data_IF_703662263785
#
_entry.id   IF_703662263785
#
_cell.length_a   1.000
_cell.length_b   1.000
_cell.length_c   1.000
_cell.angle_alpha   90.00
_cell.angle_beta   90.00
_cell.angle_gamma   90.00
#
_symmetry.space_group_name_H-M   'P 1'
#
loop_
_entity.id
_entity.type
_entity.pdbx_description
1 polymer ?
#
# COMPACT_ATOMS: atom_id res chain seq x y z
N UNK A 1 -20.13 -1.91 -8.47
CA UNK A 1 -20.40 -3.37 -8.17
C UNK A 1 -18.65 -2.58 -7.07
N UNK A 2 -18.24 -3.11 -5.58
CA UNK A 2 -17.02 -2.82 -5.37
C UNK A 2 -16.89 -4.30 -4.82
N UNK A 3 -15.26 -4.74 -5.14
CA UNK A 3 -14.91 -5.92 -4.88
C UNK A 3 -14.47 -5.98 -3.59
N UNK A 4 -14.85 -7.14 -2.93
CA UNK A 4 -15.17 -6.80 -1.55
C UNK A 4 -13.95 -7.27 -0.87
N UNK A 5 -13.06 -7.00 0.16
CA UNK A 5 -11.84 -6.57 0.87
C UNK A 5 -11.48 -8.31 1.00
N UNK A 6 -10.18 -8.70 0.95
CA UNK A 6 -9.68 -9.92 1.67
C UNK A 6 -9.92 -9.58 3.17
N UNK A 7 -10.42 -10.86 3.65
CA UNK A 7 -10.43 -10.89 5.51
C UNK A 7 -8.88 -10.72 6.16
N UNK A 8 -8.86 -9.78 7.19
CA UNK A 8 -8.53 -9.43 7.83
C UNK A 8 -6.98 -10.16 8.35
N UNK A 9 -7.40 -11.48 8.63
CA UNK A 9 -6.41 -12.50 8.89
C UNK A 9 -5.63 -12.85 7.57
N UNK A 10 -6.33 -13.37 6.37
CA UNK A 10 -5.26 -13.07 5.22
C UNK A 10 -4.70 -12.33 5.62
N UNK A 11 -4.72 -11.06 5.65
CA UNK A 11 -3.44 -9.88 5.29
C UNK A 11 -3.17 -9.80 6.29
N UNK A 12 -2.82 -9.93 7.98
CA UNK A 12 -2.18 -10.39 8.84
C UNK A 12 -1.31 -11.10 8.60
N UNK A 13 -1.74 -12.72 7.97
CA UNK A 13 -0.71 -13.76 7.73
C UNK A 13 -0.01 -13.52 6.64
N UNK A 14 -0.53 -12.34 5.64
CA UNK A 14 0.79 -12.25 4.17
C UNK A 14 1.61 -11.11 5.20
N UNK A 15 1.46 -10.16 5.79
CA UNK A 15 2.13 -9.17 6.46
C UNK A 15 3.23 -9.31 7.60
N UNK A 16 3.10 -10.57 8.19
CA UNK A 16 4.11 -10.79 9.17
C UNK A 16 4.92 -10.96 9.23
N UNK A 17 5.85 -11.63 7.99
CA UNK A 17 6.99 -12.15 8.09
C UNK A 17 7.96 -10.70 7.46
N UNK A 18 7.16 -9.77 6.96
CA UNK A 18 8.06 -8.48 6.96
C UNK A 18 7.81 -7.63 8.18
N UNK A 19 6.24 -7.56 8.93
CA UNK A 19 6.50 -6.49 10.03
C UNK A 19 7.57 -7.46 11.21
N UNK A 20 8.16 -8.75 11.28
CA UNK A 20 9.07 -9.49 11.96
C UNK A 20 10.00 -8.95 11.43
N UNK A 21 10.13 -8.50 10.43
CA UNK A 21 11.76 -8.03 9.74
C UNK A 21 12.14 -6.72 10.04
N UNK A 22 10.90 -5.77 10.64
CA UNK A 22 10.82 -4.37 11.09
C UNK A 22 11.34 -4.11 12.51
N UNK A 23 12.60 -3.62 12.32
CA UNK A 23 13.50 -2.98 13.60
C UNK A 23 13.43 -1.37 13.74
N UNK A 24 12.83 -1.15 14.93
CA UNK A 24 12.41 0.12 15.27
C UNK A 24 13.08 0.40 15.99
N UNK A 25 14.26 1.45 16.11
CA UNK A 25 14.75 2.67 16.81
C UNK A 25 13.87 3.47 17.78
N UNK A 26 13.86 2.79 19.05
CA UNK A 26 12.81 3.37 20.23
C UNK A 26 13.38 4.83 20.65
N UNK A 27 14.57 5.43 20.28
CA UNK A 27 15.09 6.42 20.22
C UNK A 27 14.67 7.57 20.47
N UNK A 28 13.70 7.94 19.69
CA UNK A 28 13.35 9.04 18.94
C UNK A 28 11.90 9.09 18.82
N UNK A 29 11.05 9.45 19.88
CA UNK A 29 9.94 9.36 19.33
C UNK A 29 9.23 10.79 18.90
N UNK A 30 9.52 11.55 18.28
CA UNK A 30 8.96 12.39 17.19
C UNK A 30 7.59 12.02 16.34
N UNK A 31 6.68 12.06 16.75
CA UNK A 31 5.36 12.45 15.71
C UNK A 31 5.34 12.97 14.71
N UNK A 32 5.03 13.05 13.42
CA UNK A 32 4.97 13.56 12.29
C UNK A 32 3.85 13.19 11.86
N UNK A 33 3.52 13.15 9.96
CA UNK A 33 2.61 12.98 9.14
C UNK A 33 3.44 13.09 7.91
N UNK A 34 3.16 11.70 6.92
CA UNK A 34 3.76 11.36 5.60
C UNK A 34 2.53 11.30 4.72
N UNK A 35 3.30 11.62 3.56
CA UNK A 35 2.21 11.57 2.38
C UNK A 35 2.76 10.13 1.53
N UNK A 36 2.19 9.49 1.08
CA UNK A 36 1.90 8.09 0.48
C UNK A 36 1.85 9.05 -1.52
N UNK A 37 2.46 8.92 -2.32
CA UNK A 37 2.39 9.83 -3.38
C UNK A 37 2.42 8.40 -4.57
N UNK A 38 1.69 8.87 -5.79
CA UNK A 38 1.72 7.34 -6.91
C UNK A 38 2.91 8.55 -7.64
N UNK A 39 3.83 8.09 -7.88
CA UNK A 39 5.34 8.52 -9.17
C UNK A 39 4.47 8.32 -10.48
N UNK A 40 3.79 7.23 -10.71
CA UNK A 40 3.02 7.66 -12.48
C UNK A 40 2.36 7.06 -12.03
N UNK A 41 0.93 7.17 -13.39
CA UNK A 41 0.13 7.35 -13.07
C UNK A 41 -0.75 5.12 -13.43
N UNK A 42 -1.88 4.95 -12.76
CA UNK A 42 -2.35 3.86 -12.38
C UNK A 42 -3.69 3.18 -11.93
N UNK A 43 -3.93 1.85 -11.74
CA UNK A 43 -4.85 1.32 -10.75
C UNK A 43 -3.93 1.52 -8.93
N UNK A 44 -4.73 1.98 -8.57
CA UNK A 44 -4.14 1.97 -6.92
C UNK A 44 -4.56 0.95 -5.93
N UNK A 45 -3.96 -0.32 -5.88
CA UNK A 45 -4.65 -1.23 -4.80
C UNK A 45 -3.81 -1.76 -3.79
N UNK A 46 -3.96 -2.12 -2.80
CA UNK A 46 -3.42 -2.30 -1.52
C UNK A 46 -3.46 -1.25 -0.40
N UNK A 47 -4.01 -0.47 -0.37
CA UNK A 47 -4.02 0.43 0.26
C UNK A 47 -4.72 -0.20 1.94
N UNK A 48 -5.45 -1.08 2.29
CA UNK A 48 -5.26 -1.80 3.15
C UNK A 48 -4.85 -2.78 3.82
N UNK A 49 -3.56 -3.13 3.16
CA UNK A 49 -2.55 -4.01 3.43
C UNK A 49 -1.55 -2.99 4.22
N UNK A 50 -1.09 -1.65 3.41
CA UNK A 50 -0.34 -0.67 3.85
C UNK A 50 -0.72 -0.45 5.12
N UNK A 51 -2.23 0.04 5.36
CA UNK A 51 -3.11 0.39 6.45
C UNK A 51 -2.39 -0.33 7.96
N UNK A 52 -2.96 -1.95 7.67
CA UNK A 52 -2.84 -2.92 8.24
C UNK A 52 -0.88 -3.31 8.82
N UNK A 53 -0.36 -3.41 7.81
CA UNK A 53 1.47 -2.71 8.22
C UNK A 53 1.98 -1.35 8.96
N UNK A 54 1.16 -0.63 8.87
CA UNK A 54 1.48 0.26 9.41
C UNK A 54 1.18 0.72 11.00
N UNK A 55 -0.29 -0.31 10.95
CA UNK A 55 -0.59 -0.24 12.61
C UNK A 55 -0.15 -1.15 13.05
N UNK A 56 0.41 -2.17 12.58
CA UNK A 56 1.55 -2.72 13.72
C UNK A 56 2.56 -2.12 13.71
N UNK A 57 3.47 -0.68 13.30
CA UNK A 57 4.11 -0.34 14.57
C UNK A 57 3.51 1.10 15.19
N UNK A 58 1.89 1.22 15.06
CA UNK A 58 1.93 2.36 15.93
C UNK A 58 1.52 3.55 14.94
N UNK A 59 1.81 3.60 13.27
CA UNK A 59 1.24 4.73 12.65
C UNK A 59 -0.18 4.35 12.16
N UNK A 60 -1.05 5.26 11.85
CA UNK A 60 -2.26 5.25 11.63
C UNK A 60 -2.15 6.10 10.07
N UNK A 61 -2.55 5.10 9.01
CA UNK A 61 -3.20 5.29 7.71
C UNK A 61 -4.61 6.08 7.81
N UNK A 62 -4.60 7.46 6.39
CA UNK A 62 -5.84 7.92 6.11
C UNK A 62 -5.94 7.64 4.47
N UNK A 63 -6.55 6.96 3.98
CA UNK A 63 -6.39 6.61 2.71
C UNK A 63 -6.94 7.49 2.19
N UNK A 64 -6.08 7.99 0.85
CA UNK A 64 -7.21 9.03 0.27
C UNK A 64 -8.04 9.16 -1.08
N UNK A 65 -7.63 7.95 -1.47
CA UNK A 65 -8.50 7.34 -2.70
C UNK A 65 -8.84 6.09 -2.07
N UNK A 66 -9.89 5.86 -2.91
CA UNK A 66 -10.21 4.06 -3.11
C UNK A 66 -9.66 2.74 -3.56
N UNK A 67 -10.23 1.23 -2.69
CA UNK A 67 -8.96 0.68 -3.88
C UNK A 67 -9.83 0.49 -4.91
N UNK A 68 -8.78 0.00 -6.22
CA UNK A 68 -9.19 0.57 -7.85
C UNK A 68 -9.14 2.04 -7.94
N UNK A 69 -9.00 2.77 -7.80
CA UNK A 69 -9.25 4.30 -8.04
C UNK A 69 -7.88 4.13 -8.92
N UNK A 70 -8.33 5.01 -9.80
CA UNK A 70 -7.57 5.80 -11.02
C UNK A 70 -6.39 6.89 -10.32
N UNK A 71 -5.09 6.69 -10.50
CA UNK A 71 -4.41 7.56 -9.87
C UNK A 71 -3.57 8.21 -10.87
N UNK A 72 -2.96 9.61 -10.72
CA UNK A 72 -2.18 10.40 -11.84
C UNK A 72 -1.10 10.27 -11.03
N UNK A 73 -0.05 10.91 -11.85
CA UNK A 73 1.70 11.50 -11.14
C UNK A 73 1.29 12.44 -9.99
N UNK A 74 2.10 11.82 -8.96
CA UNK A 74 2.12 13.11 -7.86
C UNK A 74 0.69 13.46 -7.15
N UNK A 75 0.18 12.40 -7.10
CA UNK A 75 -0.97 12.20 -6.95
C UNK A 75 -0.77 11.19 -4.91
N UNK A 76 -1.34 12.38 -4.48
CA UNK A 76 -1.46 11.79 -2.63
C UNK A 76 -2.48 10.75 -2.92
N UNK A 77 -2.27 9.66 -1.93
CA UNK A 77 -2.74 8.38 -1.97
C UNK A 77 -3.37 7.69 -0.51
N UNK A 78 -2.50 8.11 0.66
CA UNK A 78 -2.96 8.32 1.86
C UNK A 78 -1.93 8.73 2.76
N UNK A 79 -2.75 9.53 3.72
CA UNK A 79 -1.55 10.16 4.49
C UNK A 79 -1.01 9.16 6.07
N UNK A 80 -0.34 8.93 6.38
CA UNK A 80 0.40 8.42 7.10
C UNK A 80 1.20 8.97 8.80
N UNK A 81 0.24 8.67 9.72
CA UNK A 81 0.52 9.50 11.12
C UNK A 81 0.84 8.88 12.24
N UNK A 82 2.07 9.39 12.88
CA UNK A 82 2.29 8.64 13.87
C UNK A 82 3.96 8.77 14.02
N UNK A 83 4.61 7.82 14.77
CA UNK A 83 6.24 7.68 15.16
C UNK A 83 6.68 8.35 13.62
N UNK A 84 7.87 8.92 13.99
CA UNK A 84 8.36 9.07 11.96
C UNK A 84 8.97 7.69 12.14
N UNK A 85 10.11 7.27 13.34
CA UNK A 85 10.99 6.10 13.10
C UNK A 85 10.26 4.59 12.95
N UNK A 86 9.04 5.26 13.27
CA UNK A 86 7.93 3.83 13.00
C UNK A 86 7.38 3.81 11.18
N UNK A 87 7.23 5.19 10.75
CA UNK A 87 6.82 5.15 9.54
C UNK A 87 8.08 5.09 8.17
N UNK A 88 9.09 5.34 9.19
CA UNK A 88 10.30 5.47 8.29
C UNK A 88 10.36 3.78 8.11
N UNK A 89 10.95 2.94 9.26
CA UNK A 89 10.53 1.64 9.07
C UNK A 89 9.81 0.68 8.46
N UNK A 90 8.61 1.39 8.72
CA UNK A 90 7.27 -0.06 7.88
C UNK A 90 7.21 0.56 6.64
N UNK A 91 7.48 2.13 5.83
CA UNK A 91 6.98 2.40 4.40
C UNK A 91 7.90 1.58 3.27
N UNK A 92 9.00 1.04 3.53
CA UNK A 92 9.87 0.50 2.60
C UNK A 92 8.81 -1.31 2.03
N UNK A 93 8.47 -1.28 2.86
CA UNK A 93 7.42 -2.39 2.75
C UNK A 93 5.62 -2.61 2.62
N UNK A 94 5.61 -1.52 2.72
CA UNK A 94 4.23 -0.83 2.75
C UNK A 94 4.21 -0.36 1.02
N UNK A 95 5.22 0.28 0.92
CA UNK A 95 5.02 1.09 -0.44
C UNK A 95 5.54 -0.60 -1.42
N UNK A 96 6.61 -1.47 -1.07
CA UNK A 96 6.42 -2.57 -1.89
C UNK A 96 4.84 -3.61 -1.90
N UNK A 97 4.67 -3.45 -0.98
CA UNK A 97 2.79 -4.44 -1.63
C UNK A 97 2.03 -3.30 -2.28
N UNK A 98 2.11 -2.01 -1.90
CA UNK A 98 1.39 -1.14 -2.74
C UNK A 98 1.67 -1.15 -4.45
N UNK A 99 2.98 -1.07 -4.42
CA UNK A 99 3.51 -1.42 -5.41
C UNK A 99 3.18 -2.89 -6.39
N UNK A 100 3.01 -3.85 -5.66
CA UNK A 100 2.75 -5.09 -5.85
C UNK A 100 1.57 -5.40 -6.66
N UNK A 101 0.59 -5.05 -5.60
CA UNK A 101 -1.03 -5.32 -5.76
C UNK A 101 -1.32 -4.18 -6.91
N UNK A 102 -0.97 -2.64 -7.20
CA UNK A 102 -1.32 -2.18 -8.06
C UNK A 102 -1.06 -2.47 -9.79
N UNK A 103 0.48 -2.92 -9.93
CA UNK A 103 0.95 -3.60 -10.59
C UNK A 103 0.09 -4.77 -11.11
N UNK A 104 -0.95 -5.58 -9.91
CA UNK A 104 -1.70 -6.96 -10.70
C UNK A 104 -3.06 -5.90 -11.31
N UNK A 105 -3.57 -5.23 -10.22
CA UNK A 105 -4.71 -4.20 -10.52
C UNK A 105 -4.33 -3.72 -11.82
N UNK A 106 -3.65 -2.92 -12.38
CA UNK A 106 -3.48 -2.11 -13.80
C UNK A 106 -3.27 -3.17 -15.08
N UNK A 107 -3.21 -4.61 -14.48
CA UNK A 107 -2.62 -5.74 -15.36
C UNK A 107 -1.37 -5.76 -16.31
N UNK A 108 -0.35 -5.06 -15.12
CA UNK A 108 1.56 -5.09 -15.52
C UNK A 108 1.69 -6.06 -15.27
N UNK A 109 1.55 -7.07 -13.98
CA UNK A 109 2.51 -8.19 -14.06
C UNK A 109 0.35 -9.38 -13.42
N UNK A 110 0.87 -10.40 -14.07
CA UNK A 110 0.07 -11.26 -13.50
C UNK A 110 -0.19 -11.38 -11.84
N UNK A 111 -1.38 -11.89 -11.68
CA UNK A 111 -1.49 -12.99 -9.94
C UNK A 111 -0.90 -14.16 -9.99
N UNK A 112 0.06 -14.25 -8.82
CA UNK A 112 0.27 -15.39 -8.54
C UNK A 112 -0.10 -16.25 -8.27
N UNK A 113 -0.29 -17.57 -8.31
CA UNK A 113 -1.07 -18.93 -8.22
C UNK A 113 -1.17 -19.15 -7.43
N UNK A 114 -2.68 -18.76 -5.99
CA UNK A 114 -2.91 -19.42 -4.67
C UNK A 114 -2.66 -18.16 -3.67
N UNK A 115 -2.15 -17.13 -4.53
CA UNK A 115 -2.25 -15.32 -3.69
C UNK A 115 -3.59 -14.73 -3.33
N UNK A 116 -3.81 -15.31 -2.05
CA UNK A 116 -5.72 -14.53 -2.73
C UNK A 116 -5.16 -12.93 -2.08
N UNK A 117 -4.11 -12.40 -2.06
CA UNK A 117 -4.12 -10.60 -2.41
C UNK A 117 -4.12 -10.62 -3.76
N UNK A 118 -2.81 -11.16 -4.65
CA UNK A 118 -2.57 -10.69 -5.99
C UNK A 118 -4.16 -11.45 -6.60
N UNK A 119 -4.61 -11.96 -6.29
CA UNK A 119 -6.34 -12.79 -7.08
C UNK A 119 -7.57 -11.77 -6.40
N UNK A 120 -7.52 -10.77 -5.48
CA UNK A 120 -8.23 -9.57 -4.51
C UNK A 120 -8.07 -8.56 -5.84
N UNK A 121 -6.83 -8.34 -6.24
CA UNK A 121 -5.82 -7.12 -6.53
C UNK A 121 -6.64 -7.16 -8.44
N UNK A 122 -6.43 -8.86 -8.95
CA UNK A 122 -6.52 -8.98 -10.81
C UNK A 122 -8.10 -8.76 -10.78
N UNK A 123 -9.08 -8.90 -9.42
CA UNK A 123 -10.32 -8.17 -10.26
C UNK A 123 -10.74 -7.71 -9.75
N UNK A 124 -9.85 -6.38 -9.46
CA UNK A 124 -9.73 -4.95 -9.62
C UNK A 124 -9.96 -3.92 -10.94
N UNK A 125 -9.34 -5.39 -12.00
CA UNK A 125 -8.73 -4.83 -12.93
C UNK A 125 -9.74 -4.62 -14.16
N UNK A 126 -9.93 -3.69 -14.78
CA UNK A 126 -11.28 -3.17 -15.69
C UNK A 126 -10.91 -4.15 -17.25
N UNK A 127 -11.71 -4.57 -17.83
CA UNK A 127 -11.92 -4.43 -19.26
C UNK A 127 -11.34 -3.73 -20.13
N UNK A 128 -10.38 -3.67 -20.52
CA UNK A 128 -10.03 -2.49 -21.33
C UNK A 128 -9.05 -1.60 -20.63
N UNK A 129 -8.95 -1.25 -19.51
CA UNK A 129 -7.92 -0.85 -18.74
C UNK A 129 -6.58 -0.37 -19.52
N UNK A 130 -5.96 0.34 -19.98
CA UNK A 130 -4.51 1.29 -20.22
C UNK A 130 -3.57 0.35 -20.14
N UNK A 131 -3.12 -0.37 -20.13
CA UNK A 131 -1.54 -0.91 -19.85
C UNK A 131 -0.61 -0.16 -19.44
N UNK A 132 -0.80 0.17 -18.08
CA UNK A 132 0.84 0.75 -17.42
C UNK A 132 1.41 -0.09 -17.01
N UNK A 133 2.77 0.41 -16.26
CA UNK A 133 3.84 -0.26 -15.79
C UNK A 133 3.11 -0.62 -14.56
N UNK A 134 2.33 0.06 -13.95
CA UNK A 134 1.80 0.43 -12.47
C UNK A 134 2.65 1.10 -11.97
N UNK A 135 1.83 1.76 -10.92
CA UNK A 135 2.43 2.89 -10.02
C UNK A 135 3.53 2.70 -9.23
N UNK A 136 4.40 3.33 -9.25
CA UNK A 136 5.49 3.60 -8.34
C UNK A 136 4.95 4.20 -7.06
N UNK A 137 5.55 4.18 -5.62
CA UNK A 137 5.33 5.05 -4.70
C UNK A 137 5.99 5.50 -4.44
N UNK A 138 6.23 6.56 -3.24
CA UNK A 138 6.75 7.35 -2.64
C UNK A 138 6.47 8.06 -1.54
N UNK A 139 7.16 7.92 -0.42
CA UNK A 139 7.08 8.87 0.99
C UNK A 139 7.45 10.34 1.18
N UNK A 140 6.63 10.62 1.35
CA UNK A 140 7.41 12.23 1.60
C UNK A 140 6.71 12.98 2.67
N UNK A 141 7.74 13.15 3.67
CA UNK A 141 7.60 13.57 5.00
C UNK A 141 7.50 15.09 5.02
N UNK A 142 6.21 15.20 6.03
CA UNK A 142 5.92 16.72 6.22
C UNK A 142 7.04 16.89 7.26
N UNK A 143 7.50 18.43 7.15
CA UNK A 143 8.26 19.41 7.80
C UNK A 143 9.86 19.66 7.32
#
# INVERSE_FOLDING_TARGET
MSVELPDRATVVAAIMPDVMSIRLDVADDEVGLARVLSQDGGVCAGLFVAKELFARVGARTRPLVGEGDVVGPAEAVAEVGGPLTAIRGAAPLALTWLRRLSAVASGASPPQPGDALDAWAARLSAPGAVRHDGPSFRVEFEG
#
